data_IF_992040769586
#
_entry.id   IF_992040769586
#
_cell.length_a   1.000
_cell.length_b   1.000
_cell.length_c   1.000
_cell.angle_alpha   90.00
_cell.angle_beta   90.00
_cell.angle_gamma   90.00
#
_symmetry.space_group_name_H-M   'P 1'
#
loop_
_entity.id
_entity.type
_entity.pdbx_description
1 polymer ?
#
# COMPACT_ATOMS: atom_id res chain seq x y z
N UNK A 1 18.39 0.52 6.86
CA UNK A 1 17.62 1.79 6.72
C UNK A 1 16.46 1.61 7.62
N UNK A 2 16.15 2.55 8.48
CA UNK A 2 14.56 2.17 8.64
C UNK A 2 13.33 2.85 8.45
N UNK A 3 12.10 2.76 8.74
CA UNK A 3 10.62 3.01 7.90
C UNK A 3 10.76 4.59 8.65
N UNK A 4 9.84 5.09 8.07
CA UNK A 4 9.65 6.93 8.19
C UNK A 4 8.91 7.34 8.14
N UNK A 5 8.02 8.24 8.88
CA UNK A 5 7.29 9.14 8.84
C UNK A 5 7.04 9.89 8.03
N UNK A 6 6.65 10.24 6.88
CA UNK A 6 6.81 11.88 6.52
C UNK A 6 5.47 12.27 6.22
N UNK A 7 5.32 13.77 5.86
CA UNK A 7 3.94 14.01 5.51
C UNK A 7 4.18 14.49 3.87
N UNK A 8 2.99 13.57 3.46
CA UNK A 8 2.98 13.74 1.81
C UNK A 8 1.93 14.87 1.11
N UNK A 9 1.75 15.62 0.90
CA UNK A 9 0.65 16.30 0.76
C UNK A 9 -0.14 16.75 1.76
N UNK A 10 0.34 17.34 2.79
CA UNK A 10 -0.04 17.07 4.53
C UNK A 10 -0.47 15.75 5.29
N UNK A 11 -0.51 14.67 4.27
CA UNK A 11 -1.16 13.24 5.24
C UNK A 11 0.15 12.86 6.27
N UNK A 12 0.16 12.45 6.87
CA UNK A 12 1.14 11.52 7.37
C UNK A 12 1.22 10.05 7.09
N UNK A 13 2.21 9.57 6.28
CA UNK A 13 2.12 8.49 5.83
C UNK A 13 3.63 7.91 6.58
N UNK A 14 3.79 6.65 6.75
CA UNK A 14 4.73 5.83 6.91
C UNK A 14 5.53 5.02 5.51
N UNK A 15 6.32 5.33 5.22
CA UNK A 15 7.19 5.46 4.18
C UNK A 15 8.31 4.21 4.20
N UNK A 16 7.92 2.65 3.73
CA UNK A 16 8.63 1.89 3.91
C UNK A 16 10.02 1.72 3.53
N UNK A 17 11.16 1.57 3.78
CA UNK A 17 12.29 1.33 2.97
C UNK A 17 12.47 0.03 2.30
N UNK A 18 12.75 -0.08 0.76
CA UNK A 18 12.83 -1.18 0.19
C UNK A 18 13.68 -2.61 0.84
N UNK A 19 14.61 -2.73 1.70
CA UNK A 19 15.62 -3.34 2.52
C UNK A 19 14.51 -4.00 3.73
N UNK A 20 13.62 -3.62 3.96
CA UNK A 20 12.92 -3.46 5.26
C UNK A 20 12.22 -4.99 5.00
N UNK A 21 11.56 -5.58 6.12
CA UNK A 21 10.72 -7.23 6.25
C UNK A 21 9.73 -7.41 5.42
N UNK A 22 9.64 -8.48 4.32
CA UNK A 22 8.64 -8.93 3.43
C UNK A 22 7.52 -9.16 4.20
N UNK A 23 6.76 -8.07 3.49
CA UNK A 23 4.83 -8.71 4.07
C UNK A 23 4.76 -10.06 2.88
N UNK A 24 4.65 -11.29 3.64
CA UNK A 24 4.22 -12.50 3.35
C UNK A 24 2.72 -12.95 3.50
N UNK A 25 2.08 -12.06 4.55
CA UNK A 25 0.97 -12.69 5.04
C UNK A 25 0.59 -11.41 5.80
N UNK A 26 -1.22 -12.08 7.06
CA UNK A 26 -1.21 -11.47 7.97
C UNK A 26 -1.01 -11.04 9.19
N UNK A 27 0.19 -11.77 9.57
CA UNK A 27 1.09 -11.27 10.47
C UNK A 27 1.79 -9.98 10.49
N UNK A 28 2.91 -10.42 9.35
CA UNK A 28 3.29 -8.76 9.02
C UNK A 28 2.62 -7.86 8.77
N UNK A 29 1.55 -8.09 7.92
CA UNK A 29 0.60 -6.65 7.83
C UNK A 29 0.16 -6.09 9.19
N UNK A 30 -0.03 -7.18 10.26
CA UNK A 30 -0.45 -6.76 11.52
C UNK A 30 0.67 -5.69 12.20
N UNK A 31 2.06 -6.19 11.86
CA UNK A 31 3.05 -5.81 12.66
C UNK A 31 3.19 -4.45 12.22
N UNK A 32 3.55 -3.84 10.81
CA UNK A 32 3.58 -2.59 9.99
C UNK A 32 2.14 -1.91 10.29
N UNK A 33 0.87 -2.29 10.49
CA UNK A 33 0.36 -1.43 11.27
C UNK A 33 0.24 -0.90 12.22
N UNK A 34 0.50 -1.95 13.23
CA UNK A 34 0.99 -1.69 14.71
C UNK A 34 2.16 -0.07 14.82
N UNK A 35 3.23 -0.57 13.88
CA UNK A 35 4.20 0.52 13.58
C UNK A 35 3.70 2.01 12.89
N UNK A 36 2.75 2.08 11.96
CA UNK A 36 1.92 2.79 11.68
C UNK A 36 1.27 3.57 12.75
N UNK A 37 0.24 3.38 13.42
CA UNK A 37 0.21 3.78 14.23
C UNK A 37 0.95 4.11 15.38
N UNK A 38 1.52 3.57 16.02
CA UNK A 38 3.04 4.25 16.94
C UNK A 38 3.72 5.41 16.38
N UNK A 39 3.34 5.77 14.96
CA UNK A 39 4.32 7.01 14.42
C UNK A 39 2.78 7.87 14.23
N UNK A 40 1.78 7.59 14.07
CA UNK A 40 0.86 8.61 13.64
C UNK A 40 0.40 8.38 12.65
N UNK A 41 0.87 7.66 11.52
CA UNK A 41 0.13 7.38 10.43
C UNK A 41 -1.04 7.32 9.83
N UNK A 42 -1.61 7.89 8.63
CA UNK A 42 -2.55 7.84 8.11
C UNK A 42 -2.50 6.54 6.99
N UNK A 43 -1.39 6.84 6.10
CA UNK A 43 -0.75 5.52 5.17
C UNK A 43 0.22 5.16 5.34
N UNK A 44 0.50 3.71 4.66
CA UNK A 44 1.69 3.10 4.97
C UNK A 44 1.86 3.27 3.41
N UNK A 45 3.01 3.55 2.91
CA UNK A 45 3.62 3.66 1.31
C UNK A 45 4.84 2.53 1.46
N UNK A 46 4.67 1.27 1.15
CA UNK A 46 5.36 -0.07 0.92
C UNK A 46 5.41 -0.12 -0.64
N UNK A 47 6.88 -0.38 -0.59
CA UNK A 47 7.78 -0.42 -1.61
C UNK A 47 6.98 -2.15 -2.64
N UNK A 48 7.01 -2.38 -3.71
CA UNK A 48 6.33 -3.13 -4.30
C UNK A 48 7.00 -4.85 -4.14
N UNK A 49 8.70 -4.84 -4.23
CA UNK A 49 9.78 -5.26 -3.43
C UNK A 49 9.54 -5.94 -2.00
N UNK A 50 8.62 -5.46 -1.31
CA UNK A 50 8.22 -5.93 0.02
C UNK A 50 7.24 -6.74 -0.19
N UNK A 51 6.42 -6.87 -0.83
CA UNK A 51 5.19 -7.60 -1.34
C UNK A 51 5.89 -9.47 -1.31
N UNK A 52 5.73 -10.17 -0.70
CA UNK A 52 5.68 -11.82 -1.21
C UNK A 52 5.26 -11.67 -2.67
N UNK A 53 5.97 -12.82 -3.55
CA UNK A 53 5.60 -13.39 -4.83
C UNK A 53 3.93 -13.87 -4.79
N UNK A 54 3.48 -14.30 -3.84
CA UNK A 54 2.12 -14.71 -3.30
C UNK A 54 1.06 -13.75 -3.24
N UNK A 55 1.91 -12.81 -3.04
CA UNK A 55 0.61 -11.30 -2.93
C UNK A 55 -0.12 -11.36 -4.26
N UNK A 56 1.09 -11.02 -5.76
CA UNK A 56 1.03 -10.65 -6.75
C UNK A 56 0.13 -11.80 -7.65
N UNK A 57 -0.24 -13.15 -6.74
CA UNK A 57 -0.92 -14.78 -6.92
C UNK A 57 -2.00 -14.52 -6.58
N UNK A 58 -3.74 -13.89 -6.78
CA UNK A 58 -4.63 -13.79 -6.02
C UNK A 58 -5.38 -15.08 -5.86
N UNK A 59 -4.98 -16.07 -6.28
CA UNK A 59 -5.46 -17.37 -5.69
C UNK A 59 -5.11 -17.98 -4.55
N UNK A 60 -4.15 -17.33 -3.99
CA UNK A 60 -3.13 -17.62 -2.73
C UNK A 60 -3.83 -16.96 -1.55
N UNK A 61 -5.00 -15.94 -1.72
CA UNK A 61 -5.67 -15.19 -0.79
C UNK A 61 -4.88 -14.22 -0.45
N UNK A 62 -3.32 -14.29 -0.10
CA UNK A 62 -2.57 -13.35 0.54
C UNK A 62 -2.53 -11.78 -0.01
N UNK A 63 -2.73 -11.25 -1.00
CA UNK A 63 -3.70 -9.85 -1.32
C UNK A 63 -4.66 -9.24 -0.64
N UNK A 64 -5.50 -10.59 -0.69
CA UNK A 64 -7.15 -10.26 0.25
C UNK A 64 -6.93 -9.93 1.61
N UNK A 65 -6.05 -10.62 1.81
CA UNK A 65 -5.84 -10.67 3.70
C UNK A 65 -5.11 -9.70 3.84
N UNK A 66 -3.78 -9.44 3.73
CA UNK A 66 -3.36 -7.84 3.92
C UNK A 66 -3.97 -7.00 3.50
N UNK A 67 -4.81 -6.36 2.06
CA UNK A 67 -5.70 -5.17 2.23
C UNK A 67 -6.67 -5.12 3.37
N UNK A 68 -7.16 -6.38 3.58
CA UNK A 68 -8.43 -6.57 4.38
C UNK A 68 -7.90 -6.08 5.58
N UNK A 69 -6.44 -5.76 6.23
CA UNK A 69 -6.30 -5.51 7.63
C UNK A 69 -6.16 -4.20 7.22
N UNK A 70 -5.35 -3.90 6.27
CA UNK A 70 -5.42 -2.37 6.10
C UNK A 70 -6.60 -1.39 6.21
N UNK A 71 -7.60 -1.95 5.63
CA UNK A 71 -9.12 -1.81 5.62
C UNK A 71 -9.93 -1.77 6.96
N UNK A 72 -9.79 -2.81 7.80
CA UNK A 72 -10.45 -3.12 9.04
C UNK A 72 -9.97 -1.96 10.00
N UNK A 73 -8.66 -1.69 9.69
CA UNK A 73 -7.75 -0.90 10.78
C UNK A 73 -7.51 0.45 10.16
N UNK A 74 -8.61 1.21 9.21
CA UNK A 74 -8.78 2.58 8.45
C UNK A 74 -7.84 3.10 8.07
N UNK A 75 -6.70 1.79 8.35
CA UNK A 75 -5.07 2.67 7.03
C UNK A 75 -5.04 2.87 5.73
N UNK A 76 -4.70 3.85 5.46
CA UNK A 76 -4.33 3.67 3.74
C UNK A 76 -3.27 2.95 3.59
N UNK A 77 -2.98 2.13 2.47
CA UNK A 77 -2.04 1.33 1.91
C UNK A 77 -2.03 1.87 0.34
N UNK A 78 -0.77 2.47 0.15
CA UNK A 78 -0.11 2.52 -1.22
C UNK A 78 1.19 1.37 -1.42
N UNK A 79 0.92 0.92 -2.50
CA UNK A 79 2.26 -0.15 -2.94
C UNK A 79 3.23 0.81 -4.38
N UNK A 80 4.03 0.88 -3.47
CA UNK A 80 5.08 1.47 -4.39
C UNK A 80 5.67 0.96 -5.41
N UNK A 81 5.98 1.03 -7.12
CA UNK A 81 6.32 0.29 -7.69
C UNK A 81 5.60 -0.14 -8.95
N UNK A 82 6.81 -0.50 -9.63
CA UNK A 82 6.42 -0.96 -10.95
C UNK A 82 5.68 -3.09 -10.73
N UNK A 83 4.51 -2.62 -11.01
CA UNK A 83 3.87 -4.20 -10.81
C UNK A 83 3.10 -4.61 -12.40
N UNK A 84 3.53 -4.08 -13.36
CA UNK A 84 3.47 -4.05 -14.84
C UNK A 84 3.53 -5.51 -15.44
N UNK A 85 4.74 -5.96 -14.81
CA UNK A 85 5.03 -7.38 -15.28
C UNK A 85 4.01 -8.38 -14.43
N UNK A 86 3.73 -7.99 -13.62
CA UNK A 86 2.50 -9.44 -12.73
C UNK A 86 1.20 -9.08 -13.77
N UNK A 87 0.37 -7.81 -13.75
CA UNK A 87 -0.77 -7.54 -14.02
C UNK A 87 -0.69 -7.92 -15.49
N UNK A 88 0.52 -7.81 -16.32
CA UNK A 88 0.30 -8.69 -17.58
C UNK A 88 0.54 -9.73 -17.66
N UNK A 89 1.04 -10.59 -17.02
CA UNK A 89 0.84 -12.29 -16.66
C UNK A 89 -0.86 -12.34 -16.30
N UNK A 90 -1.06 -12.05 -15.62
CA UNK A 90 -2.42 -12.38 -15.09
C UNK A 90 -3.69 -10.95 -14.78
N UNK A 91 -4.75 -11.16 -15.32
CA UNK A 91 -5.78 -10.12 -16.26
C UNK A 91 -6.68 -10.33 -14.51
N UNK A 92 -6.37 -10.99 -13.82
CA UNK A 92 -7.71 -10.90 -12.50
C UNK A 92 -6.35 -10.08 -11.70
N UNK A 93 -5.24 -9.98 -11.48
CA UNK A 93 -4.15 -8.97 -10.96
C UNK A 93 -4.68 -8.09 -11.42
N UNK A 94 -4.49 -7.65 -13.14
CA UNK A 94 -4.70 -6.50 -13.54
C UNK A 94 -5.98 -5.69 -12.92
N UNK A 95 -7.23 -6.54 -13.14
CA UNK A 95 -8.62 -5.88 -12.64
C UNK A 95 -8.48 -5.84 -11.12
N UNK A 96 -8.01 -6.25 -10.43
CA UNK A 96 -7.75 -6.10 -9.21
C UNK A 96 -6.77 -5.01 -8.79
N UNK A 97 -6.05 -4.98 -9.02
CA UNK A 97 -5.48 -3.55 -8.93
C UNK A 97 -6.28 -2.49 -9.45
N UNK A 98 -6.75 -2.61 -10.83
CA UNK A 98 -7.52 -1.39 -11.48
C UNK A 98 -8.79 -1.10 -10.00
N UNK A 99 -9.15 -1.83 -10.19
CA UNK A 99 -10.70 -1.86 -8.66
C UNK A 99 -10.01 -1.14 -7.47
N UNK A 100 -8.72 -1.66 -6.76
CA UNK A 100 -7.94 -0.99 -5.78
C UNK A 100 -7.71 0.31 -5.69
N UNK A 101 -6.90 0.75 -7.34
CA UNK A 101 -6.81 2.14 -8.20
C UNK A 101 -8.12 2.79 -8.10
N UNK A 102 -9.16 2.46 -7.42
CA UNK A 102 -10.59 3.18 -7.74
C UNK A 102 -11.25 3.06 -6.44
N UNK A 103 -10.96 2.57 -5.24
CA UNK A 103 -11.02 2.54 -3.44
C UNK A 103 -10.00 3.59 -3.44
N UNK A 104 -10.69 3.93 -1.91
CA UNK A 104 -9.96 5.51 -1.26
C UNK A 104 -9.06 4.89 0.00
N UNK A 105 -8.74 2.86 0.17
CA UNK A 105 -7.99 2.64 1.14
C UNK A 105 -6.60 2.19 0.50
N UNK A 106 -6.45 1.47 -0.48
CA UNK A 106 -5.48 0.84 -1.33
C UNK A 106 -5.27 1.19 -2.85
N UNK A 107 -4.05 1.97 -3.06
CA UNK A 107 -3.81 2.32 -4.26
C UNK A 107 -2.22 1.66 -4.74
N UNK A 108 -2.44 1.27 -5.97
CA UNK A 108 -0.94 1.37 -6.92
C UNK A 108 -0.68 2.08 -7.49
N UNK A 109 1.17 2.65 -7.05
CA UNK A 109 1.31 3.94 -7.81
C UNK A 109 2.61 3.58 -8.13
N UNK A 110 3.23 4.04 -9.30
CA UNK A 110 4.61 3.93 -9.36
C UNK A 110 5.81 4.56 -8.25
N UNK A 111 5.26 5.95 -7.53
CA UNK A 111 6.45 6.66 -6.96
C UNK A 111 5.41 7.27 -5.87
N UNK A 112 6.60 7.90 -4.70
CA UNK A 112 5.99 8.51 -3.49
C UNK A 112 5.23 9.78 -4.33
N UNK A 113 5.72 10.32 -5.89
CA UNK A 113 5.30 11.62 -6.40
C UNK A 113 3.52 11.71 -6.87
N UNK A 114 3.67 10.42 -7.26
CA UNK A 114 2.36 9.84 -8.03
C UNK A 114 0.90 9.58 -6.53
N UNK A 115 2.04 8.52 -5.40
CA UNK A 115 1.27 8.84 -4.17
C UNK A 115 0.43 10.61 -3.74
N UNK A 116 1.80 11.07 -3.89
CA UNK A 116 1.56 12.78 -3.26
C UNK A 116 0.38 13.59 -4.30
N UNK A 117 0.51 13.24 -5.27
CA UNK A 117 -0.61 13.74 -6.38
C UNK A 117 -1.47 13.34 -5.86
N UNK A 118 -1.97 11.87 -5.53
CA UNK A 118 -2.85 11.42 -5.75
C UNK A 118 -3.69 11.54 -4.26
N UNK A 119 -3.01 11.83 -3.02
CA UNK A 119 -3.26 12.29 -1.71
C UNK A 119 -3.88 14.02 -1.72
N UNK A 120 -3.17 15.11 -2.65
CA UNK A 120 -3.65 16.25 -2.90
C UNK A 120 -4.77 16.08 -3.23
N UNK A 121 -5.20 15.53 -4.33
CA UNK A 121 -6.56 15.32 -4.74
C UNK A 121 -7.79 14.92 -3.90
N UNK A 122 -7.43 14.09 -2.85
CA UNK A 122 -8.41 13.72 -2.20
C UNK A 122 -8.84 14.87 -0.97
N UNK A 123 -7.62 15.40 -0.68
CA UNK A 123 -8.17 16.80 -0.18
C UNK A 123 -8.71 17.90 -0.04
N UNK A 124 -9.13 17.86 -1.58
CA UNK A 124 -9.84 19.07 -2.10
C UNK A 124 -11.30 19.03 -2.14
N UNK A 125 -12.30 17.43 -1.38
CA UNK A 125 -13.59 17.72 -1.31
C UNK A 125 -14.29 17.57 0.38
N UNK A 126 -13.67 18.76 1.27
CA UNK A 126 -13.83 18.71 2.40
C UNK A 126 -13.67 20.36 2.64
N UNK A 127 -14.21 21.18 1.95
CA UNK A 127 -14.41 22.53 2.44
C UNK A 127 -15.81 22.86 2.54
#
# INVERSE_FOLDING_TARGET
>A
MSDSLRHISGVPVLVCEPDGPVLRGERDALDLIGEAFGAGAEWVAVPASRFSEEFFRLRTRVAGEIIQKFVNYRLGLAVLGDVSRHTTASPALRDFVYESNRGAQTWFVPDAESLADRLAGTGSAGG
#
